data_IF_220772591363
#
_entry.id   IF_220772591363
#
_cell.length_a   1.000
_cell.length_b   1.000
_cell.length_c   1.000
_cell.angle_alpha   90.00
_cell.angle_beta   90.00
_cell.angle_gamma   90.00
#
_symmetry.space_group_name_H-M   'P 1'
#
loop_
_entity.id
_entity.type
_entity.pdbx_description
1 polymer ?
#
# COMPACT_ATOMS: atom_id res chain seq x y z
N UNK A 1 -18.57 30.32 17.43
CA UNK A 1 -19.52 29.16 17.85
C UNK A 1 -18.02 28.24 18.45
N UNK A 2 -18.91 27.71 19.82
CA UNK A 2 -17.48 27.09 20.32
C UNK A 2 -17.88 25.59 20.31
N UNK A 3 -17.18 25.05 19.73
CA UNK A 3 -17.53 23.76 19.20
C UNK A 3 -17.55 22.73 21.05
N UNK A 4 -18.51 22.31 20.88
CA UNK A 4 -19.80 21.97 21.78
C UNK A 4 -18.69 20.64 22.38
N UNK A 5 -18.28 20.22 23.60
CA UNK A 5 -17.43 19.11 23.54
C UNK A 5 -18.02 18.05 23.60
N UNK A 6 -17.30 17.19 22.61
CA UNK A 6 -18.17 15.42 22.34
C UNK A 6 -18.35 15.68 23.63
N UNK A 7 -19.66 14.61 24.24
CA UNK A 7 -20.57 14.40 25.64
C UNK A 7 -19.47 12.52 25.35
N UNK A 8 -18.88 11.94 24.65
CA UNK A 8 -18.52 10.60 24.65
C UNK A 8 -16.85 10.95 24.88
N UNK A 9 -16.45 12.44 24.92
CA UNK A 9 -15.06 12.48 24.31
C UNK A 9 -14.30 12.12 26.16
N UNK A 10 -14.92 12.44 27.45
CA UNK A 10 -14.27 11.50 28.10
C UNK A 10 -14.39 10.08 28.74
N UNK A 11 -15.67 9.19 28.32
CA UNK A 11 -15.38 8.40 28.15
C UNK A 11 -14.25 7.81 27.05
N UNK A 12 -13.94 7.83 25.70
CA UNK A 12 -13.36 7.19 24.77
C UNK A 12 -11.57 8.16 25.12
N UNK A 13 -11.43 8.92 26.21
CA UNK A 13 -10.58 9.38 27.16
C UNK A 13 -9.97 8.25 27.93
N UNK A 14 -10.38 7.70 28.83
CA UNK A 14 -10.85 6.98 29.82
C UNK A 14 -10.49 5.24 29.18
N UNK A 15 -11.10 4.35 28.14
CA UNK A 15 -10.98 4.18 27.65
C UNK A 15 -9.16 3.70 26.52
N UNK A 16 -9.22 5.14 25.68
CA UNK A 16 -7.64 5.33 25.45
C UNK A 16 -6.56 4.89 26.52
N UNK A 17 -6.81 5.70 27.82
CA UNK A 17 -5.95 5.27 28.81
C UNK A 17 -5.66 3.49 29.48
N UNK A 18 -7.12 2.90 29.21
CA UNK A 18 -7.13 1.60 29.59
C UNK A 18 -6.04 0.28 28.83
N UNK A 19 -6.81 0.81 27.37
CA UNK A 19 -6.12 0.18 25.94
C UNK A 19 -4.59 0.90 25.56
N UNK A 20 -4.42 1.55 25.53
CA UNK A 20 -2.75 2.25 24.82
C UNK A 20 -2.08 2.49 26.35
N UNK A 21 -2.40 3.00 27.30
CA UNK A 21 -1.58 3.01 28.53
C UNK A 21 -0.62 4.48 28.68
N UNK A 22 -1.06 4.99 27.92
CA UNK A 22 -0.84 6.64 27.96
C UNK A 22 -1.68 7.98 27.57
N UNK A 23 -2.02 8.84 27.74
CA UNK A 23 -2.58 9.94 27.43
C UNK A 23 -2.73 10.11 25.74
N UNK A 24 -3.86 10.45 25.33
CA UNK A 24 -4.21 10.64 23.78
C UNK A 24 -3.76 12.64 24.03
N UNK A 25 -3.12 12.59 22.49
CA UNK A 25 -2.84 14.21 22.20
C UNK A 25 -4.08 14.62 22.69
N UNK A 26 -4.10 16.15 22.99
CA UNK A 26 -4.31 17.26 23.11
C UNK A 26 -5.93 17.40 23.08
N UNK A 27 -5.52 17.36 21.19
CA UNK A 27 -6.43 17.81 19.84
C UNK A 27 -6.65 16.52 19.25
N UNK A 28 -6.44 14.96 19.57
CA UNK A 28 -7.40 14.25 18.82
C UNK A 28 -8.52 14.34 18.87
N UNK A 29 -8.98 14.12 17.46
CA UNK A 29 -10.71 13.35 17.13
C UNK A 29 -11.33 12.38 18.09
N UNK A 30 -12.59 12.43 18.60
CA UNK A 30 -13.34 11.27 19.43
C UNK A 30 -13.30 10.08 18.04
N UNK A 31 -13.35 10.30 16.93
CA UNK A 31 -13.85 9.27 15.84
C UNK A 31 -12.54 8.50 15.84
N UNK A 32 -11.27 9.52 15.83
CA UNK A 32 -9.79 8.80 15.86
C UNK A 32 -9.39 7.94 16.84
N UNK A 33 -9.96 8.70 18.30
CA UNK A 33 -9.64 7.95 19.13
C UNK A 33 -10.03 6.18 19.27
N UNK A 34 -11.35 6.05 18.91
CA UNK A 34 -12.27 5.07 18.62
C UNK A 34 -11.86 4.20 17.79
N UNK A 35 -11.12 4.56 16.59
CA UNK A 35 -10.61 3.54 15.85
C UNK A 35 -9.13 2.75 16.46
N UNK A 36 -8.62 4.02 16.80
CA UNK A 36 -6.72 3.51 17.60
C UNK A 36 -7.24 2.41 18.52
N UNK A 37 -8.25 2.61 19.35
CA UNK A 37 -8.90 2.00 20.32
C UNK A 37 -9.65 0.47 20.19
N UNK A 38 -10.03 0.21 18.58
CA UNK A 38 -10.46 -0.58 18.46
C UNK A 38 -9.25 -1.69 17.87
N UNK A 39 -8.17 -1.03 17.02
CA UNK A 39 -7.42 -1.38 16.16
C UNK A 39 -6.25 -1.93 17.47
N UNK A 40 -5.92 -1.65 18.59
CA UNK A 40 -5.12 -1.66 19.50
C UNK A 40 -5.20 -3.11 20.52
N UNK A 41 -6.93 -2.87 20.70
CA UNK A 41 -7.67 -3.95 21.41
C UNK A 41 -7.44 -5.23 20.10
N UNK A 42 -7.62 -4.95 18.96
CA UNK A 42 -7.58 -6.20 17.89
C UNK A 42 -6.40 -6.76 17.65
N UNK A 43 -5.63 -5.69 18.13
CA UNK A 43 -3.53 -6.48 18.05
C UNK A 43 -3.27 -6.82 19.11
N UNK A 44 -4.34 -6.64 20.44
CA UNK A 44 -3.83 -7.29 21.30
C UNK A 44 -5.02 -9.37 21.58
N UNK A 45 -5.56 -8.92 20.72
CA UNK A 45 -6.50 -10.23 20.36
C UNK A 45 -5.92 -11.24 19.38
N UNK A 46 -5.49 -10.82 18.40
CA UNK A 46 -5.01 -11.15 17.10
C UNK A 46 -3.41 -11.59 16.81
N UNK A 47 -2.73 -10.69 17.56
CA UNK A 47 -1.32 -10.76 17.43
C UNK A 47 -1.53 -9.20 16.36
N UNK A 48 -0.41 -8.64 16.56
CA UNK A 48 -0.34 -6.97 15.53
C UNK A 48 0.60 -7.32 14.84
N UNK A 49 1.46 -6.34 13.97
CA UNK A 49 2.02 -6.81 12.97
C UNK A 49 2.73 -7.54 13.20
N UNK A 50 3.03 -8.48 12.04
CA UNK A 50 4.64 -9.27 12.16
C UNK A 50 5.65 -8.44 12.14
N UNK A 51 6.58 -9.58 13.08
CA UNK A 51 8.25 -9.04 13.23
C UNK A 51 8.68 -8.63 11.88
N UNK A 52 8.44 -9.08 10.81
CA UNK A 52 9.24 -8.90 9.43
C UNK A 52 8.42 -7.58 9.00
N UNK A 53 6.93 -7.36 8.88
CA UNK A 53 5.99 -6.13 8.96
C UNK A 53 6.59 -5.06 9.68
N UNK A 54 7.36 -5.32 11.17
CA UNK A 54 7.55 -3.98 11.82
C UNK A 54 8.81 -3.86 11.50
N UNK A 55 10.27 -4.59 11.23
CA UNK A 55 11.19 -4.50 10.61
C UNK A 55 11.32 -3.93 9.41
N UNK A 56 10.36 -3.82 8.66
CA UNK A 56 10.07 -3.13 7.32
C UNK A 56 10.08 -1.77 7.93
N UNK A 57 8.88 -1.48 8.28
CA UNK A 57 8.38 0.12 9.12
C UNK A 57 8.68 1.03 9.35
N UNK A 58 10.12 -0.05 10.68
CA UNK A 58 11.41 0.94 10.93
C UNK A 58 12.73 1.02 10.18
N UNK A 59 12.91 0.35 8.82
CA UNK A 59 13.61 0.47 7.85
C UNK A 59 13.28 1.88 7.51
N UNK A 60 11.80 1.83 6.57
CA UNK A 60 11.12 3.03 5.98
C UNK A 60 11.06 4.08 6.33
N UNK A 61 11.09 4.64 7.98
CA UNK A 61 10.82 5.32 8.69
C UNK A 61 12.42 5.55 8.79
N UNK A 62 12.95 5.31 8.56
CA UNK A 62 14.72 5.33 8.80
C UNK A 62 15.42 6.35 7.44
N UNK A 63 14.25 6.35 6.48
CA UNK A 63 14.60 6.56 5.36
C UNK A 63 15.11 5.97 4.28
N UNK A 64 15.60 4.09 4.84
CA UNK A 64 15.49 3.25 3.76
C UNK A 64 14.76 2.70 3.40
N UNK A 65 14.88 2.12 1.80
CA UNK A 65 13.78 1.50 0.79
C UNK A 65 14.42 0.07 1.24
N UNK A 66 13.19 -0.29 2.35
CA UNK A 66 12.87 -1.92 1.74
C UNK A 66 12.56 -2.54 0.71
N UNK A 67 12.84 -3.90 0.59
CA UNK A 67 12.42 -4.54 -0.84
C UNK A 67 11.07 -4.57 -0.49
N UNK A 68 10.31 -3.96 -1.67
CA UNK A 68 9.13 -4.04 -1.65
C UNK A 68 8.63 -5.65 -1.72
N UNK A 69 7.57 -5.71 -0.78
CA UNK A 69 7.11 -7.18 -0.50
C UNK A 69 7.00 -7.46 -2.17
N UNK A 70 7.44 -8.63 -2.56
CA UNK A 70 7.91 -9.13 -3.71
C UNK A 70 6.51 -9.12 -4.74
N UNK A 71 6.60 -8.24 -5.32
CA UNK A 71 5.96 -7.91 -6.11
C UNK A 71 6.30 -8.85 -7.52
N UNK A 72 5.31 -10.10 -6.83
CA UNK A 72 4.99 -11.29 -8.41
C UNK A 72 4.13 -10.67 -8.97
N UNK A 73 3.90 -10.99 -10.18
CA UNK A 73 3.46 -10.97 -11.12
C UNK A 73 1.37 -10.69 -10.51
N UNK A 74 1.30 -9.58 -10.38
CA UNK A 74 0.34 -9.12 -9.18
C UNK A 74 -1.28 -9.71 -9.86
N UNK A 75 -2.04 -10.08 -8.24
CA UNK A 75 -3.06 -11.07 -8.89
C UNK A 75 -3.99 -10.07 -9.49
N UNK A 76 -4.57 -11.25 -10.17
CA UNK A 76 -5.54 -10.90 -11.20
C UNK A 76 -6.88 -9.46 -10.59
N UNK A 77 -7.08 -8.22 -11.27
CA UNK A 77 -8.24 -7.79 -11.44
C UNK A 77 -6.70 -6.33 -10.69
N UNK A 78 -5.23 -6.70 -11.15
CA UNK A 78 -4.22 -5.51 -10.31
C UNK A 78 -3.96 -5.06 -12.23
N UNK A 79 -4.14 -3.47 -11.65
CA UNK A 79 -3.28 -2.58 -13.12
C UNK A 79 -1.88 -2.12 -12.69
N UNK A 80 -1.17 -2.23 -13.74
CA UNK A 80 0.22 -1.67 -14.23
C UNK A 80 0.00 -0.49 -15.37
N UNK A 81 0.70 -0.05 -14.31
CA UNK A 81 0.62 1.87 -15.26
C UNK A 81 1.95 1.60 -15.87
N UNK A 82 2.28 2.30 -17.11
CA UNK A 82 3.56 2.19 -17.58
C UNK A 82 3.45 4.01 -18.61
N UNK A 83 4.13 5.12 -18.05
CA UNK A 83 4.03 6.27 -19.01
C UNK A 83 5.55 5.75 -20.10
N UNK A 84 5.23 6.07 -21.22
CA UNK A 84 6.32 5.67 -22.09
C UNK A 84 6.42 6.97 -23.57
N UNK A 85 7.11 7.39 -23.93
CA UNK A 85 6.74 8.58 -25.02
C UNK A 85 5.93 9.90 -24.47
N UNK A 86 5.55 10.25 -23.18
CA UNK A 86 4.18 10.95 -23.24
C UNK A 86 3.08 10.52 -22.78
N UNK A 87 2.91 9.22 -22.95
CA UNK A 87 2.11 8.16 -22.82
C UNK A 87 1.63 7.67 -21.76
N UNK A 88 0.70 7.24 -20.90
CA UNK A 88 0.66 6.49 -20.03
C UNK A 88 -0.19 5.32 -20.56
N UNK A 89 -0.09 3.79 -20.51
CA UNK A 89 -0.28 2.93 -20.74
C UNK A 89 -1.09 2.01 -20.21
N UNK A 90 -2.08 1.50 -19.72
CA UNK A 90 -3.07 0.79 -18.15
C UNK A 90 -2.98 -0.60 -18.76
N UNK A 91 -2.18 -1.61 -18.03
CA UNK A 91 -2.25 -3.02 -18.54
C UNK A 91 -3.11 -3.75 -16.95
N UNK A 92 -4.03 -4.09 -17.10
CA UNK A 92 -4.97 -5.50 -16.48
C UNK A 92 -4.09 -6.52 -16.35
N UNK A 93 -3.82 -6.98 -15.09
CA UNK A 93 -3.61 -8.80 -15.31
C UNK A 93 -5.15 -9.03 -14.93
N UNK A 94 -5.54 -10.09 -16.19
CA UNK A 94 -6.72 -11.09 -15.99
C UNK A 94 -5.99 -12.16 -15.85
N UNK A 95 -7.44 -13.72 -15.43
CA UNK A 95 -6.98 -14.93 -15.54
C UNK A 95 -6.35 -15.45 -16.15
N UNK A 96 -5.15 -16.01 -16.97
CA UNK A 96 -4.23 -15.93 -17.40
C UNK A 96 -3.67 -15.43 -18.56
N UNK A 97 -3.56 -14.34 -18.34
CA UNK A 97 -2.50 -12.85 -19.56
C UNK A 97 -3.00 -11.49 -18.79
N UNK A 98 -2.78 -10.88 -19.78
CA UNK A 98 -3.04 -9.22 -19.65
C UNK A 98 -4.04 -8.89 -20.21
N UNK A 99 -4.64 -7.68 -19.99
CA UNK A 99 -5.39 -6.70 -20.87
C UNK A 99 -4.66 -5.27 -21.10
N UNK A 100 -4.82 -4.99 -22.31
CA UNK A 100 -4.53 -3.36 -22.61
C UNK A 100 -5.44 -3.09 -23.50
N UNK A 101 -6.10 -1.96 -23.87
CA UNK A 101 -7.17 -1.38 -24.52
C UNK A 101 -7.88 -1.85 -25.20
N UNK A 102 -8.44 -2.82 -24.07
CA UNK A 102 -9.59 -3.71 -24.26
C UNK A 102 -9.03 -5.06 -25.14
N UNK A 103 -7.53 -5.03 -24.97
CA UNK A 103 -7.02 -6.47 -26.09
C UNK A 103 -6.69 -7.48 -24.97
N UNK A 104 -6.80 -8.80 -25.35
CA UNK A 104 -5.59 -9.98 -24.55
C UNK A 104 -4.48 -9.90 -25.26
N UNK A 105 -4.21 -9.90 -24.15
CA UNK A 105 -2.20 -10.07 -24.31
C UNK A 105 -1.90 -11.09 -23.48
N UNK A 106 -1.15 -12.29 -24.02
CA UNK A 106 -0.53 -13.28 -23.99
C UNK A 106 1.15 -13.33 -22.60
N UNK A 107 1.82 -11.91 -22.44
CA UNK A 107 2.64 -11.56 -21.89
C UNK A 107 2.58 -9.90 -21.92
N UNK A 108 3.42 -9.88 -20.57
CA UNK A 108 4.22 -8.50 -20.63
C UNK A 108 4.91 -7.88 -21.46
N UNK A 109 5.95 -8.60 -22.09
CA UNK A 109 6.70 -8.90 -23.14
C UNK A 109 6.01 -8.30 -24.57
N UNK A 110 4.69 -9.21 -25.05
CA UNK A 110 4.04 -8.64 -25.80
C UNK A 110 3.59 -7.85 -26.21
N UNK A 111 3.40 -7.06 -25.08
CA UNK A 111 2.73 -5.46 -24.45
C UNK A 111 3.75 -4.29 -24.62
N UNK A 112 5.35 -4.77 -24.15
CA UNK A 112 5.91 -3.80 -23.90
C UNK A 112 6.84 -3.56 -25.68
N UNK A 113 6.65 -4.85 -26.48
CA UNK A 113 7.02 -4.71 -27.51
C UNK A 113 6.02 -3.60 -28.61
N UNK A 114 4.99 -3.98 -28.04
CA UNK A 114 3.70 -3.36 -28.88
C UNK A 114 3.62 -1.84 -28.48
N UNK A 115 4.31 -1.50 -27.39
CA UNK A 115 4.44 -0.09 -27.16
C UNK A 115 5.85 0.46 -27.37
N UNK A 116 6.99 -0.30 -27.04
CA UNK A 116 7.77 0.35 -27.89
C UNK A 116 8.77 -0.18 -29.00
N UNK A 117 8.05 -0.58 -29.79
CA UNK A 117 8.18 -1.32 -31.37
C UNK A 117 9.96 -2.03 -31.10
N UNK A 118 10.47 -2.73 -29.69
CA UNK A 118 11.54 -3.18 -29.26
C UNK A 118 11.26 -4.29 -28.54
N UNK A 119 12.16 -5.19 -28.97
CA UNK A 119 12.09 -6.62 -27.26
C UNK A 119 12.33 -6.12 -26.27
N UNK A 120 11.54 -5.75 -25.46
CA UNK A 120 12.10 -5.80 -23.95
C UNK A 120 11.65 -6.58 -23.14
N UNK A 121 11.96 -7.22 -22.01
CA UNK A 121 11.69 -8.25 -21.02
C UNK A 121 10.43 -7.03 -20.37
N UNK A 122 9.18 -7.32 -20.57
CA UNK A 122 7.98 -7.11 -19.89
C UNK A 122 7.67 -6.46 -18.48
N UNK A 123 8.60 -7.44 -17.76
CA UNK A 123 8.48 -7.23 -16.55
C UNK A 123 9.27 -5.82 -15.89
N UNK A 124 10.29 -6.07 -17.25
CA UNK A 124 11.51 -4.63 -16.32
C UNK A 124 10.69 -3.30 -17.07
N UNK A 125 10.29 -3.60 -18.08
CA UNK A 125 9.24 -2.16 -18.65
C UNK A 125 8.10 -1.72 -17.84
N UNK A 126 7.25 -2.77 -16.99
CA UNK A 126 6.67 -2.66 -15.88
C UNK A 126 7.21 -2.30 -14.31
N UNK A 127 8.45 -2.76 -14.35
CA UNK A 127 8.81 -2.41 -13.30
C UNK A 127 8.76 -3.33 -12.25
N UNK A 128 8.53 -4.53 -12.57
CA UNK A 128 7.96 -5.84 -11.92
C UNK A 128 9.25 -6.69 -11.33
N UNK A 129 10.15 -6.65 -11.70
CA UNK A 129 11.47 -6.64 -11.50
C UNK A 129 12.39 -7.14 -9.92
N UNK A 130 12.22 -8.04 -9.40
CA UNK A 130 12.83 -8.02 -8.12
C UNK A 130 14.10 -7.68 -7.99
N UNK A 131 14.58 -6.24 -7.30
CA UNK A 131 15.47 -5.53 -7.10
C UNK A 131 16.16 -4.57 -7.23
N UNK A 132 15.89 -3.35 -6.24
CA UNK A 132 16.62 -2.49 -6.41
C UNK A 132 16.24 -1.31 -7.05
N UNK A 133 15.35 -0.58 -5.96
CA UNK A 133 15.51 0.92 -6.77
C UNK A 133 16.74 1.33 -7.07
N UNK A 134 16.93 1.85 -8.08
CA UNK A 134 18.20 3.19 -8.42
C UNK A 134 17.25 4.22 -8.66
N UNK A 135 17.02 5.25 -7.25
CA UNK A 135 16.65 6.31 -7.82
C UNK A 135 17.61 7.32 -8.32
N UNK A 136 17.25 7.77 -9.40
CA UNK A 136 18.26 8.83 -10.49
C UNK A 136 18.24 9.86 -8.76
#
# INVERSE_FOLDING_TARGET
MGRDPNPERPRVLAEWEAVIGSPPPKFLSVGFMEKAIAHETQCKALGGLPAQTRRALAQIAKGKTVPAAQAGIAKAGTHLVREWNGRSYQVEVVEGGFRMDGKDWKSLSAIAKHITGATWSGPRFFGLTSGAGRGS
#
